data_IF_800478696522
#
_entry.id   IF_800478696522
#
_cell.length_a   1.000
_cell.length_b   1.000
_cell.length_c   1.000
_cell.angle_alpha   90.00
_cell.angle_beta   90.00
_cell.angle_gamma   90.00
#
_symmetry.space_group_name_H-M   'P 1'
#
loop_
_entity.id
_entity.type
_entity.pdbx_description
1 polymer ?
#
# COMPACT_ATOMS: atom_id res chain seq x y z
N UNK A 1 12.17 -3.31 -29.97
CA UNK A 1 13.08 -2.63 -29.42
C UNK A 1 13.94 -1.45 -30.47
N UNK A 2 13.45 -0.41 -30.35
CA UNK A 2 14.39 0.51 -30.79
C UNK A 2 14.76 1.56 -29.87
N UNK A 3 16.25 0.92 -29.29
CA UNK A 3 16.90 2.11 -28.73
C UNK A 3 16.73 3.25 -29.40
N UNK A 4 15.93 4.32 -28.72
CA UNK A 4 16.11 5.88 -29.47
C UNK A 4 16.74 6.22 -28.80
N UNK A 5 17.79 7.37 -29.35
CA UNK A 5 18.82 8.18 -29.10
C UNK A 5 18.81 8.59 -27.85
N UNK A 6 20.20 7.93 -26.77
CA UNK A 6 20.52 8.54 -25.38
C UNK A 6 20.98 9.95 -25.60
N UNK A 7 19.96 11.12 -25.25
CA UNK A 7 19.78 12.22 -25.62
C UNK A 7 21.46 12.67 -24.48
N UNK A 8 22.47 12.52 -24.18
CA UNK A 8 23.57 12.35 -23.20
C UNK A 8 24.06 13.75 -23.08
N UNK A 9 23.41 14.94 -23.62
CA UNK A 9 23.96 16.46 -23.66
C UNK A 9 22.81 17.04 -23.27
N UNK A 10 23.13 18.36 -22.64
CA UNK A 10 21.98 19.29 -22.47
C UNK A 10 21.70 20.26 -23.98
N UNK A 11 22.69 20.42 -24.90
CA UNK A 11 23.15 20.90 -25.60
C UNK A 11 21.55 20.49 -26.86
N UNK A 12 21.99 18.74 -26.68
CA UNK A 12 20.95 18.40 -27.63
C UNK A 12 19.61 18.39 -27.64
N UNK A 13 19.01 18.57 -26.15
CA UNK A 13 17.61 19.25 -25.40
C UNK A 13 17.47 20.76 -26.40
N UNK A 14 18.42 21.66 -26.22
CA UNK A 14 18.13 22.80 -26.76
C UNK A 14 18.27 22.85 -28.30
N UNK A 15 18.76 21.91 -29.03
CA UNK A 15 18.74 21.49 -30.36
C UNK A 15 17.57 21.11 -30.64
N UNK A 16 16.59 20.05 -29.61
CA UNK A 16 15.62 19.46 -30.18
C UNK A 16 14.53 20.53 -29.98
N UNK A 17 14.64 21.50 -28.85
CA UNK A 17 13.35 22.50 -28.83
C UNK A 17 13.36 23.37 -30.10
N UNK A 18 14.27 23.52 -31.18
CA UNK A 18 13.96 24.20 -31.98
C UNK A 18 13.30 23.77 -33.71
N UNK A 19 12.73 22.57 -33.25
CA UNK A 19 12.24 21.52 -34.66
C UNK A 19 10.91 22.62 -34.40
N UNK A 20 10.14 22.70 -35.72
CA UNK A 20 8.47 22.58 -35.75
C UNK A 20 7.91 21.45 -35.17
N UNK A 21 8.54 20.13 -35.25
CA UNK A 21 7.68 18.94 -34.34
C UNK A 21 7.84 19.17 -32.77
N UNK A 22 8.64 19.86 -32.14
CA UNK A 22 8.33 19.99 -30.87
C UNK A 22 7.14 20.89 -30.40
N UNK A 23 6.79 21.89 -31.23
CA UNK A 23 5.37 22.64 -31.12
C UNK A 23 4.20 22.22 -31.28
N UNK A 24 3.95 21.03 -32.37
CA UNK A 24 2.74 20.43 -32.28
C UNK A 24 3.45 19.22 -30.87
N UNK A 25 3.98 18.55 -30.51
CA UNK A 25 3.74 18.06 -29.36
C UNK A 25 3.31 18.98 -28.19
N UNK A 26 3.95 20.47 -28.29
CA UNK A 26 3.55 21.21 -27.30
C UNK A 26 1.97 21.68 -26.94
N UNK A 27 1.28 21.73 -28.58
CA UNK A 27 0.49 22.16 -28.65
C UNK A 27 -0.57 20.88 -28.37
N UNK A 28 -0.68 19.75 -28.79
CA UNK A 28 -0.85 18.68 -28.54
C UNK A 28 -1.09 18.86 -27.04
N UNK A 29 -0.15 18.62 -25.98
CA UNK A 29 0.07 18.52 -24.58
C UNK A 29 -0.91 19.82 -23.82
N UNK A 30 -0.83 20.88 -24.64
CA UNK A 30 -1.55 22.11 -24.00
C UNK A 30 -3.16 21.84 -24.45
N UNK A 31 -3.23 21.17 -25.67
CA UNK A 31 -5.10 20.68 -25.88
C UNK A 31 -5.49 19.86 -25.00
N UNK A 32 -4.07 18.39 -24.69
CA UNK A 32 -4.68 18.01 -23.26
C UNK A 32 -5.01 18.56 -22.00
N UNK A 33 -4.22 19.65 -21.61
CA UNK A 33 -4.47 19.91 -20.84
C UNK A 33 -5.56 21.14 -19.99
N UNK A 34 -6.00 21.49 -21.64
CA UNK A 34 -7.37 22.51 -21.39
C UNK A 34 -8.33 21.46 -21.39
N UNK A 35 -8.77 20.28 -22.24
CA UNK A 35 -9.29 19.36 -22.34
C UNK A 35 -9.53 18.71 -21.20
N UNK A 36 -8.98 18.01 -20.12
CA UNK A 36 -8.85 17.76 -18.32
C UNK A 36 -9.15 18.79 -18.05
N UNK A 37 -8.79 19.94 -18.05
CA UNK A 37 -9.37 21.05 -16.95
C UNK A 37 -10.80 20.83 -17.56
N UNK A 38 -11.42 21.27 -18.80
CA UNK A 38 -12.54 21.98 -19.22
C UNK A 38 -13.60 20.51 -17.91
N UNK A 39 -12.98 19.06 -18.50
CA UNK A 39 -13.70 17.85 -18.26
C UNK A 39 -13.87 17.89 -17.14
N UNK A 40 -13.24 18.67 -15.88
CA UNK A 40 -12.99 18.24 -14.43
C UNK A 40 -14.01 19.45 -14.40
N UNK A 41 -14.01 20.72 -14.65
CA UNK A 41 -14.69 21.91 -14.66
C UNK A 41 -16.10 21.53 -14.68
N UNK A 42 -16.44 20.80 -15.71
CA UNK A 42 -17.84 20.34 -16.34
C UNK A 42 -18.49 19.06 -14.80
N UNK A 43 -17.90 17.98 -14.82
CA UNK A 43 -18.25 17.28 -14.02
C UNK A 43 -18.15 17.68 -12.42
N UNK A 44 -17.44 18.64 -12.07
CA UNK A 44 -17.54 19.78 -10.77
C UNK A 44 -18.79 20.45 -10.95
N UNK A 45 -19.62 21.21 -12.14
CA UNK A 45 -20.51 21.77 -12.17
C UNK A 45 -21.45 20.77 -11.89
N UNK A 46 -21.82 19.73 -12.75
CA UNK A 46 -22.64 18.94 -12.15
C UNK A 46 -22.70 18.37 -11.21
N UNK A 47 -21.75 17.21 -10.38
CA UNK A 47 -21.82 16.98 -9.39
C UNK A 47 -22.06 18.11 -8.38
N UNK A 48 -23.16 18.83 -7.77
CA UNK A 48 -23.44 19.80 -6.38
C UNK A 48 -22.91 19.13 -5.56
N UNK A 49 -21.79 18.45 -5.10
CA UNK A 49 -21.38 17.98 -3.56
C UNK A 49 -20.46 18.95 -2.96
N UNK A 50 -20.85 19.58 -2.44
CA UNK A 50 -19.96 20.69 -1.42
C UNK A 50 -18.93 20.41 -0.57
N UNK A 51 -18.81 18.71 -0.41
CA UNK A 51 -17.81 17.67 0.46
C UNK A 51 -17.16 18.06 0.12
N UNK A 52 -15.82 18.84 0.72
CA UNK A 52 -14.82 19.25 0.68
C UNK A 52 -13.79 17.66 1.45
N UNK A 53 -14.29 16.68 1.13
CA UNK A 53 -13.42 15.41 1.86
C UNK A 53 -13.21 14.27 0.59
N UNK A 54 -14.06 14.93 -0.36
CA UNK A 54 -13.63 13.49 -1.65
C UNK A 54 -12.29 13.80 -1.84
N UNK A 55 -11.86 12.04 -2.06
CA UNK A 55 -10.42 12.40 -2.48
C UNK A 55 -10.59 12.40 -4.10
N UNK A 56 -11.75 12.35 -4.94
CA UNK A 56 -12.18 12.84 -5.82
C UNK A 56 -11.49 14.21 -6.24
N UNK A 57 -12.41 15.01 -5.58
CA UNK A 57 -12.37 16.55 -5.75
C UNK A 57 -11.83 17.11 -4.45
N UNK A 58 -10.95 18.03 -4.82
CA UNK A 58 -10.02 18.49 -4.12
C UNK A 58 -10.39 20.49 -3.76
N UNK A 59 -9.85 21.09 -2.84
CA UNK A 59 -10.72 22.36 -2.91
C UNK A 59 -10.59 23.36 -4.33
N UNK A 60 -9.56 23.15 -4.89
CA UNK A 60 -9.44 23.45 -6.32
C UNK A 60 -9.32 22.39 -7.57
N UNK A 61 -9.58 23.05 -8.42
CA UNK A 61 -9.96 22.16 -9.81
C UNK A 61 -8.60 21.52 -9.81
N UNK A 62 -7.26 22.12 -9.46
CA UNK A 62 -5.79 21.64 -9.13
C UNK A 62 -5.47 20.64 -8.41
N UNK A 63 -6.22 20.59 -7.31
CA UNK A 63 -5.73 19.80 -6.27
C UNK A 63 -6.64 18.23 -6.14
N UNK A 64 -7.29 18.11 -6.84
CA UNK A 64 -8.31 16.48 -6.93
C UNK A 64 -7.10 15.40 -7.68
N UNK A 65 -7.43 14.81 -7.42
CA UNK A 65 -6.74 13.61 -8.05
C UNK A 65 -7.56 12.65 -9.28
N UNK A 66 -8.51 13.68 -9.61
CA UNK A 66 -9.17 13.90 -10.93
C UNK A 66 -8.49 14.13 -11.87
N UNK A 67 -8.29 15.55 -12.15
CA UNK A 67 -7.68 16.65 -12.50
C UNK A 67 -6.15 15.21 -13.26
N UNK A 68 -5.15 15.11 -13.06
CA UNK A 68 -3.89 14.39 -12.85
C UNK A 68 -3.90 12.96 -13.97
N UNK A 69 -5.17 12.63 -13.12
CA UNK A 69 -5.57 11.32 -13.92
C UNK A 69 -6.43 11.29 -15.28
N UNK A 70 -7.66 12.03 -15.58
CA UNK A 70 -7.76 12.39 -16.79
C UNK A 70 -6.65 13.20 -17.62
N UNK A 71 -5.77 14.33 -17.22
CA UNK A 71 -4.61 14.84 -17.98
C UNK A 71 -3.70 13.49 -18.69
N UNK A 72 -3.31 12.69 -17.48
CA UNK A 72 -2.18 11.31 -17.76
C UNK A 72 -3.42 10.57 -18.83
N UNK A 73 -4.64 10.20 -18.87
CA UNK A 73 -5.38 9.31 -19.62
C UNK A 73 -5.31 9.91 -21.42
N UNK A 74 -5.62 11.13 -21.14
CA UNK A 74 -5.65 12.41 -22.70
C UNK A 74 -4.07 11.96 -23.10
N UNK A 75 -3.07 12.17 -22.03
CA UNK A 75 -1.75 12.54 -22.29
C UNK A 75 -1.24 11.11 -23.20
N UNK A 76 -1.57 9.87 -22.85
CA UNK A 76 -1.41 8.52 -23.43
C UNK A 76 -2.42 8.55 -24.05
N UNK A 77 -3.39 9.23 -24.73
CA UNK A 77 -4.02 9.00 -26.28
C UNK A 77 -3.83 9.69 -27.01
N UNK A 78 -3.23 10.97 -26.56
CA UNK A 78 -2.43 12.24 -27.26
C UNK A 78 -1.22 11.24 -27.95
N UNK A 79 -0.36 10.81 -27.02
CA UNK A 79 1.22 10.18 -27.43
C UNK A 79 0.71 9.08 -28.60
N UNK A 80 -0.30 8.13 -28.55
CA UNK A 80 -0.82 6.94 -29.44
C UNK A 80 -0.99 7.69 -31.15
N UNK A 81 -1.35 9.03 -30.98
CA UNK A 81 -1.39 9.60 -32.06
C UNK A 81 -0.45 10.80 -32.91
N UNK A 82 -0.03 11.23 -32.11
CA UNK A 82 1.39 11.71 -32.55
C UNK A 82 2.57 11.16 -32.57
N UNK A 83 2.34 9.93 -32.03
CA UNK A 83 3.52 9.05 -32.56
C UNK A 83 3.68 8.67 -33.88
N UNK A 84 2.26 8.87 -34.65
CA UNK A 84 2.27 8.16 -36.22
C UNK A 84 3.02 9.56 -37.05
N UNK A 85 3.19 10.70 -36.60
CA UNK A 85 3.55 12.02 -37.34
C UNK A 85 4.57 12.72 -36.75
N UNK A 86 5.28 12.68 -35.79
CA UNK A 86 6.17 13.05 -34.84
C UNK A 86 6.97 12.28 -34.51
N UNK A 87 8.39 12.40 -33.68
CA UNK A 87 9.34 11.69 -32.68
C UNK A 87 8.70 12.32 -31.70
N UNK A 88 8.56 11.31 -30.30
CA UNK A 88 7.87 11.58 -28.76
C UNK A 88 8.94 12.51 -28.05
N UNK A 89 9.73 13.57 -28.37
CA UNK A 89 10.58 14.04 -26.90
C UNK A 89 9.65 14.76 -26.02
N UNK A 90 8.85 15.48 -26.43
CA UNK A 90 8.18 15.91 -25.16
C UNK A 90 7.19 15.13 -23.94
N UNK A 91 6.81 14.33 -24.96
CA UNK A 91 6.05 13.37 -24.23
C UNK A 91 6.82 12.56 -23.17
N UNK A 92 8.10 12.34 -23.69
CA UNK A 92 8.84 11.04 -23.32
C UNK A 92 9.55 12.06 -21.44
N UNK A 93 9.09 13.03 -21.67
CA UNK A 93 9.29 14.04 -20.43
C UNK A 93 8.10 14.35 -19.11
N UNK A 94 7.17 14.53 -20.34
CA UNK A 94 5.87 14.98 -19.78
C UNK A 94 4.65 13.31 -19.49
N UNK A 95 5.04 12.28 -19.64
CA UNK A 95 4.33 11.31 -18.91
C UNK A 95 5.11 10.84 -17.44
N UNK A 96 6.26 10.72 -17.08
CA UNK A 96 7.09 10.31 -16.30
C UNK A 96 6.49 11.56 -15.03
N UNK A 97 6.51 12.44 -15.50
CA UNK A 97 5.67 14.24 -14.58
C UNK A 97 4.55 13.92 -14.12
N UNK A 98 3.39 13.68 -14.96
CA UNK A 98 2.30 12.99 -15.09
C UNK A 98 1.55 12.21 -14.07
N UNK A 99 2.67 10.85 -14.44
CA UNK A 99 2.54 9.97 -13.09
C UNK A 99 2.87 10.26 -12.06
N UNK A 100 4.02 10.62 -12.23
CA UNK A 100 4.50 11.40 -10.46
C UNK A 100 3.09 12.27 -9.69
N UNK A 101 2.95 13.15 -10.63
CA UNK A 101 1.83 14.59 -9.58
C UNK A 101 0.91 13.83 -9.22
N UNK A 102 0.32 12.20 -10.39
CA UNK A 102 -1.11 11.40 -10.20
C UNK A 102 -0.77 10.69 -8.79
N UNK A 103 0.51 10.17 -8.81
CA UNK A 103 0.95 9.29 -7.59
C UNK A 103 0.74 9.81 -6.26
N UNK A 104 1.66 11.37 -6.22
CA UNK A 104 2.42 11.56 -4.96
C UNK A 104 0.47 12.72 -4.97
N UNK A 105 -0.12 13.52 -5.77
CA UNK A 105 -1.93 13.68 -5.59
C UNK A 105 -3.24 12.72 -4.74
N UNK A 106 -2.30 11.63 -5.42
CA UNK A 106 -3.18 10.25 -4.61
C UNK A 106 -2.79 9.51 -3.15
N UNK A 107 -1.49 9.76 -3.25
CA UNK A 107 -0.94 9.22 -1.58
C UNK A 107 -1.41 10.17 -0.90
N UNK A 108 -1.11 11.82 -0.86
CA UNK A 108 -1.69 12.61 -0.10
C UNK A 108 -2.75 12.65 0.75
N UNK A 109 -3.25 12.83 -0.90
CA UNK A 109 -4.99 12.42 -0.43
C UNK A 109 -5.21 11.20 0.76
N UNK A 110 -5.11 10.17 0.42
CA UNK A 110 -5.21 9.00 1.06
C UNK A 110 -4.76 9.28 2.66
N UNK A 111 -3.95 9.27 2.58
CA UNK A 111 -3.14 10.09 3.80
C UNK A 111 -3.91 11.06 4.78
N UNK A 112 -4.24 12.11 3.90
CA UNK A 112 -5.50 13.21 4.69
C UNK A 112 -6.73 12.39 5.33
N UNK A 113 -7.14 11.17 4.26
CA UNK A 113 -8.28 10.30 4.84
C UNK A 113 -7.70 9.45 6.07
N UNK A 114 -6.61 8.83 5.76
CA UNK A 114 -6.20 8.02 6.97
C UNK A 114 -6.13 8.84 8.40
N UNK A 115 -5.61 9.82 8.24
CA UNK A 115 -4.92 10.52 9.16
C UNK A 115 -5.71 12.27 9.51
N UNK A 116 -6.87 11.80 10.09
CA UNK A 116 -7.91 13.29 10.21
C UNK A 116 -7.06 14.53 10.70
N UNK A 117 -7.22 15.23 9.38
CA UNK A 117 -6.33 16.79 9.21
C UNK A 117 -5.34 17.02 10.33
N UNK A 118 -4.27 16.26 10.51
CA UNK A 118 -3.34 17.02 10.78
C UNK A 118 -2.27 18.17 10.14
N UNK A 119 -1.97 19.09 10.34
CA UNK A 119 -0.93 20.09 10.03
C UNK A 119 -0.03 19.24 9.59
N UNK A 120 0.36 18.25 10.36
CA UNK A 120 1.65 17.38 9.50
C UNK A 120 1.49 16.95 7.69
N UNK A 121 0.16 16.83 7.78
CA UNK A 121 -0.20 15.87 6.15
C UNK A 121 0.11 17.25 5.03
N UNK A 122 -0.20 18.57 5.51
CA UNK A 122 0.19 19.91 4.27
C UNK A 122 1.31 19.70 4.34
N UNK A 123 2.25 19.78 5.26
CA UNK A 123 3.83 20.36 5.50
C UNK A 123 4.35 18.67 4.61
N UNK A 124 4.08 17.81 4.54
CA UNK A 124 4.51 16.86 3.49
C UNK A 124 4.40 16.53 2.86
N UNK A 125 2.56 17.04 2.46
CA UNK A 125 2.62 17.08 0.71
C UNK A 125 3.84 18.47 0.26
N UNK A 126 3.85 19.38 1.04
CA UNK A 126 4.45 20.27 -0.11
C UNK A 126 5.89 19.93 -0.20
N UNK A 127 6.43 19.25 0.93
CA UNK A 127 7.92 18.65 0.50
C UNK A 127 8.22 17.27 -0.47
N UNK A 128 7.31 16.37 -0.31
CA UNK A 128 7.07 15.54 -1.51
C UNK A 128 6.68 16.19 -2.74
N UNK A 129 5.92 16.83 -3.00
CA UNK A 129 5.93 17.56 -4.26
C UNK A 129 7.21 18.39 -4.82
N UNK A 130 7.48 19.35 -3.70
CA UNK A 130 9.28 19.74 -4.15
C UNK A 130 10.34 18.56 -4.01
N UNK A 131 10.50 17.57 -3.89
CA UNK A 131 11.37 16.53 -3.80
C UNK A 131 11.02 15.88 -5.08
N UNK A 132 10.10 15.35 -5.51
CA UNK A 132 8.94 14.89 -6.76
C UNK A 132 9.88 15.84 -8.10
N UNK A 133 9.99 17.39 -7.84
CA UNK A 133 10.10 18.43 -8.75
C UNK A 133 11.20 18.30 -8.86
N UNK A 134 12.30 17.88 -7.66
CA UNK A 134 13.85 18.44 -7.66
C UNK A 134 14.28 16.85 -8.27
N UNK A 135 13.33 15.75 -8.47
CA UNK A 135 13.60 14.45 -8.87
C UNK A 135 13.68 14.24 -10.72
N UNK A 136 12.54 15.30 -10.71
CA UNK A 136 11.95 15.16 -12.40
C UNK A 136 13.06 15.88 -12.92
N UNK A 137 13.80 17.53 -12.34
CA UNK A 137 14.60 18.07 -12.56
C UNK A 137 16.12 17.42 -13.04
N UNK A 138 16.45 16.55 -11.93
CA UNK A 138 17.94 15.56 -11.94
C UNK A 138 17.38 14.28 -12.95
N UNK A 139 16.57 13.36 -13.05
CA UNK A 139 16.10 12.79 -13.95
C UNK A 139 16.12 13.28 -15.65
N UNK A 140 15.33 14.40 -15.66
CA UNK A 140 15.55 14.92 -17.29
C UNK A 140 16.85 15.89 -17.51
N UNK A 141 17.95 16.21 -16.30
CA UNK A 141 19.07 16.74 -16.59
C UNK A 141 20.50 15.39 -16.99
N UNK A 142 19.73 14.43 -16.74
CA UNK A 142 20.29 13.43 -16.76
C UNK A 142 21.37 13.09 -14.85
N UNK A 143 21.51 14.47 -14.30
CA UNK A 143 21.97 14.25 -13.14
C UNK A 143 21.92 13.37 -12.04
N UNK A 144 20.75 12.76 -11.82
CA UNK A 144 19.81 11.64 -11.31
C UNK A 144 20.97 10.23 -11.17
N UNK A 145 21.32 9.75 -12.56
CA UNK A 145 22.19 8.17 -12.23
C UNK A 145 23.48 8.34 -11.69
N UNK A 146 24.33 9.80 -12.56
CA UNK A 146 25.53 10.12 -11.94
C UNK A 146 25.34 10.19 -10.28
N UNK A 147 24.43 10.80 -9.82
CA UNK A 147 24.08 11.24 -8.29
C UNK A 147 23.83 10.03 -7.62
N UNK A 148 23.14 8.88 -8.08
CA UNK A 148 23.46 7.18 -7.58
C UNK A 148 24.48 6.34 -7.93
N UNK A 149 25.39 7.10 -8.32
CA UNK A 149 26.64 6.56 -8.78
C UNK A 149 27.40 6.62 -7.46
N UNK A 150 27.52 7.88 -7.30
CA UNK A 150 28.67 8.96 -6.56
C UNK A 150 27.78 8.00 -4.89
N UNK A 151 26.38 8.51 -4.96
CA UNK A 151 26.23 6.98 -3.19
C UNK A 151 26.25 6.23 -3.19
N UNK A 152 26.33 5.23 -3.93
CA UNK A 152 27.12 3.89 -4.11
C UNK A 152 28.00 3.67 -3.40
N UNK A 153 29.06 5.02 -4.21
CA UNK A 153 30.51 4.42 -3.31
C UNK A 153 30.47 5.13 -2.14
N UNK A 154 29.63 5.76 -1.44
CA UNK A 154 29.45 5.82 0.34
C UNK A 154 29.08 4.69 0.57
N UNK A 155 29.25 3.64 0.94
CA UNK A 155 29.21 2.15 1.33
C UNK A 155 29.36 2.07 3.20
N UNK A 156 28.91 1.04 3.66
CA UNK A 156 29.29 1.00 5.13
C UNK A 156 28.88 -0.67 5.14
N UNK A 157 29.53 -1.50 5.92
CA UNK A 157 29.20 -2.29 6.36
C UNK A 157 28.28 -2.89 7.73
N UNK A 158 27.22 -3.02 7.05
CA UNK A 158 26.36 -3.49 8.56
C UNK A 158 25.88 -5.10 8.84
N UNK A 159 26.49 -5.62 9.73
CA UNK A 159 26.45 -6.68 10.13
C UNK A 159 26.97 -8.04 8.82
N UNK A 160 26.34 -8.72 7.70
CA UNK A 160 26.71 -9.27 6.86
C UNK A 160 26.53 -8.72 5.25
N UNK A 161 25.98 -7.46 5.43
CA UNK A 161 25.02 -6.47 4.37
C UNK A 161 26.65 -5.32 3.92
N UNK A 162 26.20 -5.41 2.95
CA UNK A 162 27.16 -3.71 2.53
C UNK A 162 26.14 -3.22 2.19
N UNK A 163 26.18 -2.03 2.82
CA UNK A 163 24.69 -0.84 3.06
C UNK A 163 25.53 -0.03 2.52
N UNK A 164 25.09 0.77 1.00
CA UNK A 164 25.30 2.04 0.21
C UNK A 164 24.28 3.11 1.04
N UNK A 165 24.77 4.48 0.64
CA UNK A 165 23.77 5.28 1.06
C UNK A 165 22.37 5.57 0.13
N UNK A 166 22.80 4.85 -1.60
CA UNK A 166 21.93 4.50 -2.39
C UNK A 166 20.37 3.82 -1.74
N UNK A 167 21.27 2.75 -1.27
CA UNK A 167 20.16 1.44 -0.81
C UNK A 167 19.45 2.15 0.38
N UNK A 168 20.15 3.37 1.10
CA UNK A 168 19.24 3.51 2.44
C UNK A 168 18.54 4.48 2.03
N UNK A 169 18.55 5.15 1.09
CA UNK A 169 17.41 6.37 0.36
C UNK A 169 15.95 5.72 -0.64
N UNK A 170 16.97 4.67 -1.22
CA UNK A 170 15.53 3.75 -2.23
C UNK A 170 14.58 2.83 -1.16
N UNK A 171 15.75 1.98 0.07
CA UNK A 171 15.04 1.96 0.92
C UNK A 171 14.43 2.24 1.78
N UNK A 172 14.21 3.32 2.54
CA UNK A 172 13.63 4.48 2.91
C UNK A 172 12.09 4.83 1.99
N UNK A 173 12.60 5.09 0.70
CA UNK A 173 11.21 5.23 -0.02
C UNK A 173 10.98 4.07 -0.12
N UNK A 174 10.83 3.13 -0.40
CA UNK A 174 9.86 1.67 -0.66
C UNK A 174 9.60 1.41 1.17
N UNK A 175 9.98 1.25 1.75
CA UNK A 175 9.57 1.43 3.52
C UNK A 175 8.39 1.98 3.65
N UNK A 176 8.69 3.43 3.33
CA UNK A 176 7.85 4.42 3.61
C UNK A 176 5.85 3.90 2.41
N UNK A 177 7.00 3.51 1.80
CA UNK A 177 5.18 3.20 0.42
C UNK A 177 5.00 1.38 0.94
N UNK A 178 5.71 0.94 1.25
CA UNK A 178 4.93 -0.23 2.31
C UNK A 178 4.48 -0.24 3.67
N UNK A 179 4.51 0.68 4.62
CA UNK A 179 4.18 0.71 5.45
C UNK A 179 3.15 1.64 5.46
N UNK A 180 2.63 2.46 4.58
CA UNK A 180 1.52 3.14 3.88
C UNK A 180 0.65 2.18 3.43
N UNK A 181 1.14 1.38 2.64
CA UNK A 181 -0.11 -0.04 2.06
C UNK A 181 -0.44 -0.48 2.82
N UNK A 182 0.32 -0.96 3.64
CA UNK A 182 0.30 -1.55 5.14
C UNK A 182 -0.71 -1.27 5.81
N UNK A 183 -0.76 0.28 6.49
CA UNK A 183 -1.86 1.06 7.17
C UNK A 183 -3.28 0.98 5.88
N UNK A 184 -3.40 1.15 5.06
CA UNK A 184 -4.49 1.14 4.02
C UNK A 184 -4.91 0.41 3.74
N UNK A 185 -4.17 -1.32 4.08
CA UNK A 185 -4.81 -2.38 3.94
C UNK A 185 -5.56 -2.90 5.05
N UNK A 186 -4.91 -2.49 6.27
CA UNK A 186 -5.25 -2.69 7.72
C UNK A 186 -6.17 -1.54 7.88
N UNK A 187 -6.39 -0.51 7.72
CA UNK A 187 -7.51 0.11 7.85
C UNK A 187 -8.71 -0.45 7.11
N UNK A 188 -8.74 -0.85 6.03
CA UNK A 188 -9.56 -1.40 5.02
C UNK A 188 -10.49 -2.72 6.04
N UNK A 189 -9.46 -3.66 6.07
CA UNK A 189 -10.12 -5.13 7.19
C UNK A 189 -10.68 -4.61 7.93
N UNK A 190 -10.07 -3.58 9.10
CA UNK A 190 -10.70 -3.47 10.05
C UNK A 190 -12.24 -2.60 10.29
N UNK A 191 -12.11 -1.80 8.83
CA UNK A 191 -13.71 -1.08 8.59
C UNK A 191 -14.56 -2.07 8.59
N UNK A 192 -13.78 -3.19 7.39
CA UNK A 192 -14.70 -4.42 6.93
C UNK A 192 -15.19 -5.22 8.05
N UNK A 193 -14.41 -5.59 8.96
CA UNK A 193 -14.68 -6.61 10.05
C UNK A 193 -15.65 -6.32 11.16
N UNK A 194 -15.58 -4.38 11.24
CA UNK A 194 -16.11 -4.53 12.37
C UNK A 194 -17.98 -3.82 11.87
N UNK A 195 -18.03 -3.28 10.50
CA UNK A 195 -19.07 -2.84 9.30
C UNK A 195 -20.44 -3.75 9.84
N UNK A 196 -19.59 -4.87 10.32
CA UNK A 196 -21.51 -5.77 10.79
C UNK A 196 -21.36 -6.52 12.22
N UNK A 197 -20.67 -5.51 12.76
CA UNK A 197 -20.40 -6.65 14.44
C UNK A 197 -21.49 -5.71 14.87
N UNK A 198 -22.43 -6.54 15.78
CA UNK A 198 -23.84 -6.31 16.43
C UNK A 198 -23.67 -7.23 17.64
N UNK A 199 -23.87 -6.87 18.63
CA UNK A 199 -23.74 -7.69 20.24
C UNK A 199 -22.77 -8.62 20.49
N UNK A 200 -22.41 -9.52 20.80
CA UNK A 200 -21.73 -10.25 21.70
C UNK A 200 -20.41 -10.70 20.80
N UNK A 201 -20.63 -10.64 19.43
CA UNK A 201 -19.70 -10.91 18.36
C UNK A 201 -18.79 -9.93 18.31
N UNK A 202 -18.62 -8.60 18.92
CA UNK A 202 -18.11 -7.27 18.57
C UNK A 202 -16.74 -7.28 19.16
N UNK A 203 -16.91 -8.10 20.36
CA UNK A 203 -15.39 -8.02 21.46
C UNK A 203 -14.54 -8.97 20.37
N UNK A 204 -14.93 -10.22 20.13
CA UNK A 204 -14.37 -11.09 19.33
C UNK A 204 -13.64 -10.61 18.02
N UNK A 205 -14.69 -10.32 16.93
CA UNK A 205 -14.36 -9.11 15.74
C UNK A 205 -13.23 -7.99 15.84
N UNK A 206 -13.11 -7.57 17.03
CA UNK A 206 -12.50 -6.70 17.32
C UNK A 206 -10.96 -7.18 18.17
N UNK A 207 -11.05 -8.06 18.57
CA UNK A 207 -9.65 -8.69 19.12
C UNK A 207 -9.30 -9.45 17.75
N UNK A 208 -9.70 -9.91 17.09
CA UNK A 208 -9.56 -10.67 15.48
C UNK A 208 -9.00 -9.67 14.45
N UNK A 209 -9.56 -8.34 14.25
CA UNK A 209 -9.15 -7.06 13.49
C UNK A 209 -7.82 -6.74 14.26
N UNK A 210 -8.06 -6.99 16.24
CA UNK A 210 -6.42 -5.99 16.45
C UNK A 210 -4.99 -6.92 16.09
N UNK A 211 -5.21 -8.42 15.95
CA UNK A 211 -4.65 -9.25 15.57
C UNK A 211 -3.74 -9.44 14.22
N UNK A 212 -4.86 -8.91 13.52
CA UNK A 212 -4.69 -8.86 12.05
C UNK A 212 -4.35 -7.72 11.74
N UNK A 213 -4.33 -6.78 12.69
CA UNK A 213 -3.63 -5.15 12.43
C UNK A 213 -2.39 -5.65 12.77
N UNK A 214 -1.93 -6.19 13.52
CA UNK A 214 -0.53 -6.01 14.40
C UNK A 214 0.47 -6.99 13.49
N UNK A 215 -0.34 -8.05 13.31
CA UNK A 215 0.23 -9.41 12.42
C UNK A 215 0.81 -8.29 10.72
N UNK A 216 -0.71 -7.69 10.52
CA UNK A 216 0.39 -6.75 8.96
C UNK A 216 0.95 -6.07 9.19
N UNK A 217 1.17 -5.33 10.30
CA UNK A 217 1.97 -4.30 10.63
C UNK A 217 3.45 -4.96 10.99
N UNK A 218 3.74 -5.77 11.53
CA UNK A 218 4.91 -6.67 11.46
C UNK A 218 5.60 -6.70 10.45
N UNK A 219 4.50 -7.98 9.28
CA UNK A 219 4.90 -8.33 7.99
C UNK A 219 5.33 -7.09 6.88
N UNK A 220 4.51 -5.86 7.33
CA UNK A 220 4.68 -4.98 6.47
C UNK A 220 6.33 -3.92 6.96
N UNK A 221 6.47 -4.11 8.22
CA UNK A 221 8.04 -3.76 8.89
C UNK A 221 9.62 -4.93 8.13
N UNK A 222 8.91 -6.10 8.51
CA UNK A 222 9.96 -6.81 7.51
C UNK A 222 10.75 -6.93 6.48
N UNK A 223 9.49 -6.44 5.51
CA UNK A 223 9.22 -5.34 4.08
C UNK A 223 9.84 -4.75 3.71
N UNK A 224 9.44 -3.82 4.81
CA UNK A 224 10.33 -2.61 4.67
C UNK A 224 11.89 -2.45 4.87
N UNK A 225 12.21 -3.11 6.02
CA UNK A 225 13.61 -3.32 6.76
C UNK A 225 14.54 -4.00 5.55
N UNK A 226 13.87 -4.86 4.55
CA UNK A 226 14.07 -6.08 3.76
C UNK A 226 14.57 -5.39 2.61
N UNK A 227 13.70 -4.02 2.36
CA UNK A 227 14.18 -3.51 1.01
C UNK A 227 15.23 -2.45 1.48
N UNK A 228 15.15 -2.06 2.64
CA UNK A 228 16.53 -1.33 2.79
C UNK A 228 17.91 -1.78 2.47
N UNK A 229 18.06 -3.05 2.67
CA UNK A 229 18.78 -4.19 2.56
C UNK A 229 19.58 -4.56 3.64
N UNK A 230 18.51 -4.61 5.00
CA UNK A 230 18.79 -5.25 6.49
C UNK A 230 18.99 -6.80 6.17
N UNK A 231 19.65 -7.20 6.97
CA UNK A 231 19.69 -8.83 6.81
C UNK A 231 18.48 -9.03 7.85
N UNK A 232 17.30 -9.37 7.21
CA UNK A 232 16.41 -10.15 8.33
C UNK A 232 16.91 -11.58 9.26
N UNK A 233 17.42 -12.08 9.11
CA UNK A 233 17.77 -13.65 9.64
C UNK A 233 17.73 -13.69 11.51
N UNK A 234 18.62 -12.31 11.55
CA UNK A 234 18.01 -12.38 13.43
C UNK A 234 16.76 -12.13 13.66
N UNK A 235 16.08 -11.07 12.90
CA UNK A 235 14.74 -10.98 13.40
C UNK A 235 13.95 -12.28 13.29
N UNK A 236 14.49 -13.40 12.11
CA UNK A 236 13.26 -14.72 11.51
C UNK A 236 13.64 -15.10 13.04
N UNK A 237 14.80 -15.13 13.06
CA UNK A 237 15.30 -16.30 14.60
C UNK A 237 14.32 -15.92 15.79
N UNK A 238 14.47 -14.58 16.29
CA UNK A 238 13.57 -14.19 17.19
C UNK A 238 12.29 -14.33 17.64
N UNK A 239 11.52 -14.21 16.33
CA UNK A 239 10.04 -13.98 15.61
C UNK A 239 10.00 -15.68 15.40
N UNK A 240 10.59 -16.54 15.26
CA UNK A 240 10.71 -17.99 15.52
C UNK A 240 10.06 -18.29 17.14
N UNK A 241 11.56 -18.05 17.89
CA UNK A 241 11.10 -17.98 19.28
C UNK A 241 9.72 -17.64 20.17
N UNK A 242 9.26 -16.32 19.57
CA UNK A 242 8.45 -15.82 19.90
C UNK A 242 7.24 -16.88 19.27
N UNK A 243 7.41 -17.17 18.37
CA UNK A 243 5.94 -17.93 17.72
C UNK A 243 5.97 -18.95 18.38
N UNK A 244 7.44 -20.07 18.67
CA UNK A 244 7.48 -21.00 19.53
C UNK A 244 6.82 -20.74 20.84
N UNK A 245 6.61 -19.56 21.26
CA UNK A 245 6.47 -19.58 22.87
C UNK A 245 4.71 -19.33 22.52
N UNK A 246 4.11 -18.58 21.81
CA UNK A 246 2.68 -18.37 21.64
C UNK A 246 2.50 -19.91 21.15
N UNK A 247 2.91 -20.95 20.26
CA UNK A 247 2.13 -22.21 20.08
C UNK A 247 1.96 -23.04 21.77
N UNK A 248 3.50 -22.83 22.60
CA UNK A 248 3.14 -23.30 23.83
C UNK A 248 2.00 -22.98 24.42
N UNK A 249 1.23 -21.70 24.32
CA UNK A 249 0.73 -20.79 25.18
C UNK A 249 -0.48 -21.19 24.30
N UNK A 250 -0.91 -21.62 23.31
CA UNK A 250 -2.15 -22.01 22.66
C UNK A 250 -2.50 -23.45 22.73
N UNK A 251 -1.42 -24.21 23.16
CA UNK A 251 -1.37 -25.86 22.87
C UNK A 251 -2.55 -26.59 23.28
N UNK A 252 -2.56 -25.77 24.72
CA UNK A 252 -4.16 -26.85 25.11
C UNK A 252 -5.29 -26.62 24.66
N UNK A 253 -5.63 -25.04 24.16
CA UNK A 253 -6.48 -24.68 23.42
C UNK A 253 -6.64 -25.60 22.11
N UNK A 254 -6.10 -25.48 21.51
CA UNK A 254 -5.04 -27.11 20.08
C UNK A 254 -5.67 -27.87 20.93
N UNK A 255 -5.12 -28.72 21.50
CA UNK A 255 -5.37 -30.23 21.53
C UNK A 255 -6.88 -30.47 22.08
N UNK A 256 -7.87 -29.61 23.11
CA UNK A 256 -9.22 -29.38 23.58
C UNK A 256 -9.94 -29.44 22.09
N UNK A 257 -9.77 -29.03 21.34
CA UNK A 257 -10.34 -28.95 19.74
C UNK A 257 -10.13 -29.82 18.84
N UNK A 258 -8.87 -30.48 18.77
CA UNK A 258 -8.53 -31.62 18.33
C UNK A 258 -9.47 -32.77 19.03
N UNK A 259 -9.14 -33.26 20.39
CA UNK A 259 -10.07 -34.00 20.44
C UNK A 259 -11.60 -34.06 20.68
N UNK A 260 -12.28 -32.87 20.73
CA UNK A 260 -13.45 -32.92 19.90
C UNK A 260 -13.90 -32.77 18.96
N UNK A 261 -12.84 -32.55 17.79
CA UNK A 261 -13.11 -33.06 15.83
C UNK A 261 -13.22 -34.45 16.03
N UNK A 262 -11.96 -34.88 16.67
CA UNK A 262 -11.73 -36.23 16.45
C UNK A 262 -12.93 -37.16 17.05
N UNK A 263 -13.50 -36.83 18.43
CA UNK A 263 -15.05 -37.83 18.92
C UNK A 263 -15.69 -37.11 18.17
N UNK A 264 -15.93 -36.15 17.38
CA UNK A 264 -16.73 -36.41 16.42
C UNK A 264 -16.73 -37.00 15.18
N UNK A 265 -15.89 -36.92 14.32
CA UNK A 265 -15.35 -37.76 13.50
C UNK A 265 -15.84 -39.32 13.42
N UNK A 266 -14.92 -39.61 14.79
CA UNK A 266 -14.70 -41.24 15.01
C UNK A 266 -16.33 -41.78 15.54
N UNK A 267 -16.94 -41.10 16.13
CA UNK A 267 -18.27 -41.22 16.90
C UNK A 267 -17.63 -41.81 17.98
N UNK A 268 -16.84 -41.55 18.62
CA UNK A 268 -16.13 -42.17 20.11
C UNK A 268 -17.21 -42.40 21.23
N UNK A 269 -17.84 -41.38 21.47
CA UNK A 269 -18.79 -41.05 22.21
C UNK A 269 -20.00 -40.18 21.67
N UNK A 270 -21.47 -40.62 22.15
CA UNK A 270 -22.50 -40.12 21.14
C UNK A 270 -23.34 -39.47 22.41
N UNK A 271 -24.52 -38.37 21.67
CA UNK A 271 -25.51 -38.12 23.04
C UNK A 271 -26.36 -39.03 23.08
N UNK A 272 -26.45 -38.58 24.57
CA UNK A 272 -27.44 -40.18 24.97
C UNK A 272 -26.78 -40.90 25.23
N UNK A 273 -24.64 -41.33 25.62
CA UNK A 273 -24.51 -42.22 26.32
C UNK A 273 -24.24 -41.67 27.54
N UNK A 274 -23.95 -42.82 28.52
CA UNK A 274 -24.09 -42.39 29.72
C UNK A 274 -22.21 -42.81 29.84
N UNK A 275 -21.90 -41.87 30.62
CA UNK A 275 -20.64 -41.37 30.60
C UNK A 275 -20.08 -41.41 32.21
N UNK A 276 -18.42 -41.89 32.59
CA UNK A 276 -18.44 -41.70 34.07
C UNK A 276 -17.11 -40.52 33.59
N UNK A 277 -16.95 -39.45 34.11
CA UNK A 277 -15.67 -38.53 33.54
C UNK A 277 -15.32 -38.46 35.19
N UNK A 278 -14.31 -38.76 35.73
CA UNK A 278 -13.34 -39.00 36.98
C UNK A 278 -14.71 -39.35 38.30
N UNK A 279 -15.16 -38.55 39.02
CA UNK A 279 -16.02 -38.81 40.14
C UNK A 279 -17.20 -38.77 39.79
N UNK A 280 -17.81 -38.40 38.75
CA UNK A 280 -18.83 -37.34 37.76
C UNK A 280 -19.88 -39.00 36.95
N UNK A 281 -20.78 -38.93 37.18
CA UNK A 281 -21.76 -39.88 36.40
C UNK A 281 -22.70 -38.99 35.95
N UNK A 282 -23.27 -39.35 34.34
CA UNK A 282 -24.13 -38.99 34.03
C UNK A 282 -24.39 -39.05 32.67
N UNK A 283 -25.25 -38.21 31.55
CA UNK A 283 -25.56 -38.89 30.08
C UNK A 283 -24.80 -37.45 29.67
N UNK A 284 -24.64 -37.76 27.95
CA UNK A 284 -24.21 -36.51 27.33
C UNK A 284 -25.03 -36.10 26.69
N UNK A 285 -25.18 -35.01 26.75
CA UNK A 285 -26.48 -33.61 26.22
C UNK A 285 -26.18 -33.17 24.94
N UNK A 286 -24.83 -32.33 25.17
CA UNK A 286 -24.41 -31.72 23.83
C UNK A 286 -22.41 -32.22 23.54
N UNK A 287 -22.50 -32.05 22.58
CA UNK A 287 -20.88 -32.35 22.08
C UNK A 287 -20.58 -30.91 21.42
N UNK A 288 -19.93 -29.88 22.14
CA UNK A 288 -18.84 -28.87 21.21
C UNK A 288 -18.23 -28.76 20.68
N UNK A 289 -17.27 -28.17 20.04
CA UNK A 289 -15.59 -28.54 19.56
C UNK A 289 -14.49 -28.29 20.65
N UNK A 290 -15.32 -27.67 21.39
CA UNK A 290 -13.99 -27.96 22.75
C UNK A 290 -14.48 -28.14 24.00
N UNK A 291 -15.37 -28.51 24.24
CA UNK A 291 -15.75 -29.28 25.75
C UNK A 291 -17.53 -30.40 25.32
N UNK A 292 -17.58 -30.66 26.16
CA UNK A 292 -18.64 -31.71 26.01
C UNK A 292 -19.60 -31.43 27.66
N UNK A 293 -20.72 -31.53 27.62
CA UNK A 293 -21.89 -31.22 28.33
C UNK A 293 -22.55 -32.60 28.38
N UNK A 294 -22.10 -32.75 30.48
CA UNK A 294 -22.48 -33.71 30.43
C UNK A 294 -23.75 -33.55 31.85
N UNK A 295 -24.98 -34.13 31.86
CA UNK A 295 -26.21 -33.71 33.04
C UNK A 295 -26.03 -34.90 33.77
N UNK A 296 -25.75 -34.62 35.03
CA UNK A 296 -26.03 -35.41 36.45
C UNK A 296 -27.22 -36.14 35.88
N UNK A 297 -27.59 -37.83 36.77
CA UNK A 297 -28.57 -38.47 36.88
C UNK A 297 -29.56 -37.71 38.22
N UNK A 298 -29.55 -36.91 38.54
CA UNK A 298 -30.01 -36.07 39.99
C UNK A 298 -30.62 -34.57 39.09
N UNK A 299 -30.49 -34.32 38.28
CA UNK A 299 -30.82 -33.22 37.15
C UNK A 299 -29.78 -31.79 37.26
#
# INVERSE_FOLDING_TARGET
MRSGPRIEDLADWLQAFGHLTTLIELAALLACVVLAWGFVWLVRRATHNGDSASIWFGRTIVDGVMFPFVLLCLAYGARSLVDRWAPLVVFRLALPALVALLVIRFGVKVLQVAFREAPVVRVLERTISWLAWIAMVLWVSGLLPVLLEEMDQIHWKVGGSTLSLRNLVEGTLTASVVLILTLWISAGIETRLLRSATGGTLSLRKAISNATRALLMFVGLLVALSAVGIDLTTLSVLGGAIGVGIGFGLQKLASNYVSGFVMLAERSVRIGDSVKVDNFEGVITDINARYTVVRSLTG
#
